data_IF_954952764906
#
_entry.id   IF_954952764906
#
_cell.length_a   1.000
_cell.length_b   1.000
_cell.length_c   1.000
_cell.angle_alpha   90.00
_cell.angle_beta   90.00
_cell.angle_gamma   90.00
#
_symmetry.space_group_name_H-M   'P 1'
#
loop_
_entity.id
_entity.type
_entity.pdbx_description
1 polymer ?
#
# COMPACT_ATOMS: atom_id res chain seq x y z
N UNK A 1 -0.16 -14.41 4.56
CA UNK A 1 -0.29 -13.84 6.02
C UNK A 1 0.39 -12.29 6.26
N UNK A 2 1.41 -12.20 6.35
CA UNK A 2 2.42 -11.08 6.70
C UNK A 2 2.26 -10.43 5.30
N UNK A 3 2.37 -10.66 3.89
CA UNK A 3 1.94 -9.97 2.82
C UNK A 3 1.11 -8.58 2.64
N UNK A 4 -0.16 -8.97 3.46
CA UNK A 4 -1.35 -7.96 3.13
C UNK A 4 -0.83 -7.12 4.52
N UNK A 5 -0.35 -7.98 5.44
CA UNK A 5 0.33 -6.44 6.51
C UNK A 5 1.65 -5.59 6.39
N UNK A 6 2.25 -5.90 5.57
CA UNK A 6 3.62 -5.47 5.22
C UNK A 6 3.00 -4.06 4.05
N UNK A 7 1.87 -4.55 2.87
CA UNK A 7 1.83 -3.86 2.40
C UNK A 7 0.44 -2.50 3.52
N UNK A 8 0.05 -2.49 4.28
CA UNK A 8 -0.40 -1.77 5.23
C UNK A 8 -0.07 -1.48 5.94
N UNK A 9 0.85 -1.67 6.64
CA UNK A 9 2.33 -1.16 7.33
C UNK A 9 2.54 -0.09 6.24
N UNK A 10 3.07 0.01 5.10
CA UNK A 10 3.68 1.19 4.79
C UNK A 10 2.99 1.83 4.42
N UNK A 11 1.58 1.87 3.76
CA UNK A 11 0.83 2.82 3.83
C UNK A 11 0.41 3.24 5.29
N UNK A 12 0.29 2.87 6.35
CA UNK A 12 0.28 3.66 7.56
C UNK A 12 1.25 4.58 7.83
N UNK A 13 2.43 3.57 7.47
CA UNK A 13 3.42 4.60 7.61
C UNK A 13 3.38 6.31 6.07
N UNK A 14 2.70 6.18 5.46
CA UNK A 14 2.62 7.35 4.79
C UNK A 14 2.24 8.05 4.81
N UNK A 15 0.51 7.31 5.60
CA UNK A 15 -0.13 8.32 6.50
C UNK A 15 0.57 9.08 7.43
N UNK A 16 1.63 8.45 8.56
CA UNK A 16 2.27 9.07 9.46
C UNK A 16 3.30 10.28 9.25
N UNK A 17 3.85 10.09 7.82
CA UNK A 17 4.94 10.66 7.45
C UNK A 17 4.46 12.19 7.01
N UNK A 18 3.34 12.17 6.11
CA UNK A 18 3.02 13.71 6.05
C UNK A 18 2.92 14.78 7.12
N UNK A 19 2.27 14.32 7.92
CA UNK A 19 2.38 15.28 9.21
C UNK A 19 3.18 15.68 10.04
N UNK A 20 4.17 14.51 9.55
CA UNK A 20 5.71 14.26 10.88
C UNK A 20 6.45 15.30 9.87
N UNK A 21 6.82 15.56 8.81
CA UNK A 21 7.34 16.19 7.91
C UNK A 21 7.05 17.70 7.55
N UNK A 22 5.77 17.92 7.31
CA UNK A 22 4.99 19.30 7.62
C UNK A 22 5.50 20.06 9.07
N UNK A 23 5.18 19.15 10.27
CA UNK A 23 5.78 20.05 11.33
C UNK A 23 7.54 19.45 11.77
N UNK A 24 7.94 19.16 10.98
CA UNK A 24 9.81 19.51 10.80
C UNK A 24 10.34 20.30 10.12
N UNK A 25 9.23 20.78 9.37
CA UNK A 25 9.79 21.91 8.24
C UNK A 25 9.19 23.03 9.01
N UNK A 26 8.35 23.15 9.83
CA UNK A 26 7.89 24.33 10.88
C UNK A 26 8.82 24.67 11.85
N UNK A 27 9.55 23.64 12.05
CA UNK A 27 10.17 23.99 13.11
C UNK A 27 11.42 24.82 13.05
N UNK A 28 11.87 25.63 13.71
CA UNK A 28 12.90 26.96 13.29
C UNK A 28 14.21 26.34 13.65
N UNK A 29 15.35 26.22 12.57
CA UNK A 29 16.28 25.73 12.24
C UNK A 29 16.97 26.27 13.54
N UNK A 30 17.50 24.81 14.22
CA UNK A 30 18.13 24.69 15.27
C UNK A 30 19.37 25.48 15.05
N UNK A 31 19.37 26.44 16.15
CA UNK A 31 20.25 27.90 16.03
C UNK A 31 21.66 27.18 16.51
N UNK A 32 22.86 26.51 16.00
CA UNK A 32 24.11 26.33 16.24
C UNK A 32 24.44 27.13 17.47
N UNK A 33 24.50 26.28 18.42
CA UNK A 33 24.68 26.50 19.76
C UNK A 33 26.21 27.06 19.48
N UNK A 34 26.52 28.88 18.91
CA UNK A 34 28.22 29.38 18.87
C UNK A 34 28.87 29.25 20.56
N UNK A 35 29.50 28.50 20.41
CA UNK A 35 30.54 28.32 21.70
C UNK A 35 30.97 29.46 21.65
N UNK A 36 30.95 30.35 22.39
CA UNK A 36 31.85 31.76 23.23
C UNK A 36 32.89 31.33 22.94
N UNK A 37 33.77 31.81 21.89
CA UNK A 37 35.24 31.60 21.89
C UNK A 37 35.74 32.88 21.94
N UNK A 38 36.71 32.94 22.85
CA UNK A 38 37.25 34.66 22.81
C UNK A 38 38.22 34.91 21.86
N UNK A 39 38.24 35.81 21.16
CA UNK A 39 39.19 36.81 20.65
C UNK A 39 40.64 36.05 20.23
N UNK A 40 40.47 36.06 19.06
CA UNK A 40 41.97 36.59 18.12
C UNK A 40 42.12 35.78 16.73
N UNK A 41 42.17 36.43 15.58
CA UNK A 41 43.19 36.46 14.56
C UNK A 41 42.94 35.61 13.12
N UNK A 42 42.49 36.03 12.17
CA UNK A 42 42.64 36.32 10.55
C UNK A 42 42.98 34.78 10.18
N UNK A 43 42.49 33.67 9.46
CA UNK A 43 42.77 33.54 8.26
C UNK A 43 42.20 32.79 7.57
N UNK A 44 41.77 33.22 5.84
CA UNK A 44 40.60 32.72 5.17
C UNK A 44 40.74 30.97 4.66
N UNK A 45 39.73 30.26 5.22
CA UNK A 45 39.50 29.28 4.76
C UNK A 45 38.20 28.62 4.01
N UNK A 46 38.38 28.33 2.48
CA UNK A 46 37.22 27.92 1.98
C UNK A 46 35.98 27.37 2.50
N UNK A 47 34.65 27.73 2.26
CA UNK A 47 33.49 27.25 2.40
C UNK A 47 33.09 25.77 2.04
N UNK A 48 33.28 24.80 3.35
CA UNK A 48 32.87 23.38 3.25
C UNK A 48 31.15 23.39 2.99
N UNK A 49 30.88 22.81 2.23
CA UNK A 49 29.77 22.88 1.76
C UNK A 49 28.42 22.30 2.91
N UNK A 50 27.24 22.73 3.15
CA UNK A 50 26.56 22.50 3.78
C UNK A 50 25.39 21.17 3.33
N UNK A 51 25.92 20.36 2.61
CA UNK A 51 25.08 19.43 1.89
C UNK A 51 25.20 17.69 3.35
N UNK A 52 26.11 17.91 3.77
CA UNK A 52 25.99 16.87 4.81
C UNK A 52 25.47 16.60 6.18
N UNK A 53 25.29 18.00 6.69
CA UNK A 53 23.96 18.38 7.61
C UNK A 53 22.78 17.68 7.53
N UNK A 54 22.34 18.57 6.31
CA UNK A 54 20.67 18.24 5.47
C UNK A 54 21.00 16.52 5.15
N UNK A 55 21.97 16.06 4.43
CA UNK A 55 21.31 14.11 4.52
C UNK A 55 20.85 13.97 5.80
N UNK A 56 21.77 13.99 6.53
CA UNK A 56 22.16 13.24 8.07
C UNK A 56 20.31 13.57 8.46
N UNK A 57 20.16 14.78 8.43
CA UNK A 57 18.69 15.71 9.33
C UNK A 57 17.30 14.56 8.59
N UNK A 58 17.77 14.53 7.18
CA UNK A 58 16.58 13.76 6.15
C UNK A 58 16.72 12.26 6.63
N UNK A 59 18.02 11.68 6.44
CA UNK A 59 18.11 10.28 7.42
C UNK A 59 17.61 9.68 8.58
N UNK A 60 17.68 10.82 9.32
CA UNK A 60 18.01 10.72 11.22
C UNK A 60 15.96 10.39 11.34
N UNK A 61 14.97 11.68 10.34
CA UNK A 61 13.75 12.01 10.42
C UNK A 61 12.81 10.63 9.41
N UNK A 62 13.51 9.69 8.42
CA UNK A 62 13.23 8.92 8.11
C UNK A 62 13.42 7.42 9.20
N UNK A 63 14.53 7.77 9.97
CA UNK A 63 14.33 6.41 10.44
C UNK A 63 13.49 6.50 12.03
N UNK A 64 13.27 7.84 12.30
CA UNK A 64 12.10 8.21 13.47
C UNK A 64 10.65 8.01 12.82
N UNK A 65 10.52 7.88 11.55
CA UNK A 65 8.85 7.36 10.93
C UNK A 65 9.23 6.41 11.05
N UNK A 66 10.08 5.41 10.46
CA UNK A 66 10.00 4.17 10.79
C UNK A 66 9.83 3.57 11.92
N UNK A 67 10.80 4.06 13.05
CA UNK A 67 10.03 3.60 14.64
C UNK A 67 9.02 3.46 15.00
N UNK A 68 8.66 4.95 14.81
CA UNK A 68 7.52 5.08 15.12
C UNK A 68 6.21 4.35 14.26
N UNK A 69 6.35 4.67 13.68
CA UNK A 69 5.01 3.49 12.52
C UNK A 69 5.24 2.46 12.81
N UNK A 70 6.35 1.81 13.24
CA UNK A 70 6.82 -0.03 13.62
C UNK A 70 5.86 0.17 15.33
N UNK A 71 5.94 1.02 16.01
CA UNK A 71 5.71 1.24 17.31
C UNK A 71 4.44 1.13 17.43
N UNK A 72 3.78 1.99 16.88
CA UNK A 72 2.43 2.27 16.62
C UNK A 72 1.38 1.33 16.16
N UNK A 73 1.79 0.64 14.70
CA UNK A 73 1.43 0.16 14.28
C UNK A 73 1.30 -1.60 15.09
N UNK A 74 2.04 -1.94 14.85
CA UNK A 74 2.40 -3.07 15.97
C UNK A 74 1.16 -3.34 17.50
N UNK A 75 1.18 -2.24 17.70
CA UNK A 75 -0.25 -2.32 18.95
C UNK A 75 -1.22 -2.11 18.22
N UNK A 76 -1.54 -1.58 16.97
CA UNK A 76 -2.75 -1.53 16.24
C UNK A 76 -3.40 -3.09 16.40
N UNK A 77 -4.87 -3.29 16.59
CA UNK A 77 -5.77 -4.61 16.17
C UNK A 77 -5.17 -5.70 15.58
N UNK A 78 -4.79 -6.36 14.93
CA UNK A 78 -4.91 -7.53 14.13
C UNK A 78 -5.91 -7.30 13.24
N UNK A 79 -7.38 -7.18 13.33
CA UNK A 79 -8.37 -6.90 12.25
C UNK A 79 -8.09 -5.44 11.94
N UNK A 80 -7.46 -5.02 12.06
CA UNK A 80 -6.92 -3.62 11.38
C UNK A 80 -5.77 -3.29 10.49
N UNK A 81 -4.89 -4.13 11.11
CA UNK A 81 -3.24 -4.42 10.45
C UNK A 81 -3.52 -5.28 8.96
N UNK A 82 -4.44 -6.20 9.40
CA UNK A 82 -4.77 -6.98 7.94
C UNK A 82 -6.21 -7.00 7.64
N UNK A 83 -6.74 -5.49 7.72
CA UNK A 83 -7.70 -4.80 7.07
C UNK A 83 -7.48 -4.56 5.47
N UNK A 84 -8.82 -5.66 4.97
CA UNK A 84 -8.27 -5.15 2.95
C UNK A 84 -10.02 -4.90 2.33
N UNK A 85 -10.11 -3.84 1.39
CA UNK A 85 -11.25 -3.42 0.85
C UNK A 85 -12.11 -4.76 0.94
N UNK A 86 -11.73 -5.53 0.27
CA UNK A 86 -12.70 -6.78 -0.22
C UNK A 86 -13.08 -7.69 1.39
N UNK A 87 -12.46 -7.95 2.17
CA UNK A 87 -12.14 -8.39 3.18
C UNK A 87 -13.98 -7.26 4.25
N UNK A 88 -13.56 -5.89 4.26
CA UNK A 88 -14.47 -4.99 4.60
C UNK A 88 -15.77 -5.34 4.32
N UNK A 89 -15.85 -4.91 2.95
CA UNK A 89 -17.01 -5.04 2.11
C UNK A 89 -17.64 -6.03 2.08
N UNK A 90 -17.07 -7.47 2.49
CA UNK A 90 -18.31 -8.90 2.76
C UNK A 90 -18.01 -9.41 4.18
N UNK A 91 -17.80 -8.32 5.20
CA UNK A 91 -17.97 -8.92 6.48
C UNK A 91 -18.60 -7.60 7.46
N UNK A 92 -19.73 -7.48 7.78
CA UNK A 92 -21.06 -7.09 8.61
C UNK A 92 -20.42 -6.69 9.77
N UNK A 93 -19.25 -7.31 10.18
CA UNK A 93 -18.95 -7.25 12.03
C UNK A 93 -17.57 -5.93 11.62
N UNK A 94 -16.79 -6.38 10.53
CA UNK A 94 -15.36 -5.48 10.13
C UNK A 94 -16.00 -4.24 9.49
N UNK A 95 -17.23 -4.02 8.93
CA UNK A 95 -18.00 -3.02 8.80
C UNK A 95 -18.54 -2.06 9.94
N UNK A 96 -18.75 -2.60 11.06
CA UNK A 96 -19.65 -2.01 12.29
C UNK A 96 -18.57 -1.78 13.01
N UNK A 97 -17.44 -2.47 12.82
CA UNK A 97 -15.72 -2.03 13.92
C UNK A 97 -15.18 -0.52 13.18
N UNK A 98 -15.45 -0.49 11.34
CA UNK A 98 -14.37 0.27 11.18
C UNK A 98 -15.40 0.21 9.65
N UNK A 99 -15.57 2.11 10.30
CA UNK A 99 -16.44 2.94 9.15
C UNK A 99 -15.49 4.33 9.00
N UNK A 100 -15.43 4.55 7.95
CA UNK A 100 -15.07 6.05 6.97
C UNK A 100 -16.14 7.44 7.67
N UNK A 101 -15.90 8.29 8.04
CA UNK A 101 -14.92 8.84 9.45
C UNK A 101 -14.91 7.66 10.48
N UNK A 102 -14.11 7.45 11.39
CA UNK A 102 -14.42 6.53 12.44
C UNK A 102 -15.25 7.22 14.01
N UNK A 103 -15.62 6.52 14.40
CA UNK A 103 -16.42 6.84 15.39
C UNK A 103 -15.74 7.24 16.62
N UNK A 104 -15.61 8.43 17.19
CA UNK A 104 -14.53 9.00 18.31
C UNK A 104 -14.54 7.71 19.84
N UNK A 105 -15.53 6.72 20.10
CA UNK A 105 -15.27 5.46 21.15
C UNK A 105 -14.40 4.46 20.52
N UNK A 106 -14.37 4.49 19.22
CA UNK A 106 -13.61 3.63 18.28
C UNK A 106 -12.26 4.21 18.01
N UNK A 107 -11.92 5.48 18.20
CA UNK A 107 -10.70 5.81 17.91
C UNK A 107 -10.07 5.78 19.27
N UNK A 108 -10.80 6.03 20.64
CA UNK A 108 -10.38 5.85 21.87
C UNK A 108 -9.91 5.03 22.00
N UNK A 109 -11.00 3.12 21.92
CA UNK A 109 -10.87 2.20 22.00
C UNK A 109 -9.49 1.35 21.19
N UNK A 110 -8.95 2.43 20.31
CA UNK A 110 -7.63 1.75 19.10
C UNK A 110 -6.47 2.68 19.80
N UNK A 111 -6.68 4.03 20.01
CA UNK A 111 -5.22 4.62 20.68
C UNK A 111 -4.89 4.58 22.19
N UNK A 112 -5.89 4.34 22.75
CA UNK A 112 -5.87 4.00 24.57
C UNK A 112 -4.74 2.94 24.99
N UNK A 113 -4.80 2.29 24.16
CA UNK A 113 -3.61 0.95 24.36
C UNK A 113 -2.41 0.73 23.98
N UNK A 114 -2.32 1.92 22.98
CA UNK A 114 -0.57 2.10 22.94
C UNK A 114 0.17 2.64 23.98
N UNK A 115 1.55 1.80 23.41
CA UNK A 115 2.56 2.04 24.84
C UNK A 115 2.55 3.31 24.88
N UNK A 116 3.04 4.09 26.54
CA UNK A 116 3.24 5.32 26.52
C UNK A 116 4.26 6.09 25.98
N UNK A 117 5.74 5.06 25.47
CA UNK A 117 6.75 5.26 24.81
C UNK A 117 6.28 6.21 23.59
N UNK A 118 5.45 5.62 23.23
CA UNK A 118 4.27 6.61 21.58
C UNK A 118 4.85 7.95 22.08
N UNK A 119 3.74 8.29 23.37
CA UNK A 119 3.39 9.71 23.88
C UNK A 119 4.64 10.68 24.53
N UNK A 120 5.64 9.59 25.30
CA UNK A 120 7.08 10.22 25.21
C UNK A 120 7.99 10.83 24.28
N UNK A 121 7.39 9.95 22.87
CA UNK A 121 8.70 10.04 21.68
C UNK A 121 8.25 11.82 20.85
N UNK A 122 6.90 11.14 21.16
CA UNK A 122 5.73 12.58 20.72
C UNK A 122 6.11 13.63 21.33
N UNK A 123 5.90 13.91 22.62
CA UNK A 123 6.66 14.97 23.16
C UNK A 123 8.10 14.90 23.13
N UNK A 124 9.09 14.42 23.25
CA UNK A 124 10.45 14.92 22.96
C UNK A 124 11.15 15.76 21.97
N UNK A 125 10.35 15.12 21.00
CA UNK A 125 10.40 15.61 19.24
C UNK A 125 9.63 16.44 19.39
N UNK A 126 8.76 17.55 20.57
CA UNK A 126 8.14 18.74 19.85
C UNK A 126 7.07 18.29 18.80
N UNK A 127 6.34 17.48 18.62
CA UNK A 127 5.40 16.90 17.97
C UNK A 127 3.88 17.39 17.96
N UNK A 128 3.41 17.59 19.85
CA UNK A 128 2.30 17.99 19.88
C UNK A 128 2.24 18.81 20.12
N UNK A 129 1.29 19.96 19.72
CA UNK A 129 0.71 21.31 19.70
C UNK A 129 0.57 21.82 21.23
N UNK A 130 0.80 22.70 22.01
CA UNK A 130 0.15 22.76 23.24
C UNK A 130 -0.77 22.28 23.76
N UNK A 131 -1.30 21.51 24.96
CA UNK A 131 -2.54 21.21 24.94
C UNK A 131 -3.27 20.00 23.92
N UNK A 132 -2.65 19.75 22.91
CA UNK A 132 -3.07 18.31 22.50
C UNK A 132 -2.53 17.29 22.88
N UNK A 133 -3.38 16.49 22.88
CA UNK A 133 -2.98 15.01 23.23
C UNK A 133 -2.65 13.87 22.10
N UNK A 134 -1.98 12.67 22.16
CA UNK A 134 -1.76 11.87 21.43
C UNK A 134 -2.61 11.41 20.58
N UNK A 135 -3.83 11.03 21.46
CA UNK A 135 -5.12 11.28 20.48
C UNK A 135 -5.25 11.49 19.32
N UNK A 136 -5.56 12.86 19.80
CA UNK A 136 -5.85 14.05 19.13
C UNK A 136 -4.70 14.16 17.68
N UNK A 137 -3.84 14.32 18.14
CA UNK A 137 -2.75 13.80 17.03
C UNK A 137 -2.61 12.81 16.44
N UNK A 138 -2.95 11.12 16.23
CA UNK A 138 -3.20 10.05 15.50
C UNK A 138 -4.67 9.93 15.01
N UNK A 139 -5.56 10.44 15.49
CA UNK A 139 -6.84 10.29 15.23
C UNK A 139 -6.80 10.73 13.53
N UNK A 140 -6.57 11.63 13.02
CA UNK A 140 -6.61 12.44 11.43
C UNK A 140 -5.46 11.21 10.96
N UNK A 141 -4.26 10.78 11.46
CA UNK A 141 -3.54 9.69 10.41
C UNK A 141 -4.42 8.36 10.93
N UNK A 142 -5.32 7.97 11.55
CA UNK A 142 -6.12 6.67 11.58
C UNK A 142 -6.76 6.73 10.95
N UNK A 143 -7.32 7.90 10.72
CA UNK A 143 -8.58 8.00 9.63
C UNK A 143 -8.19 8.26 8.05
N UNK A 144 -6.97 8.97 8.16
CA UNK A 144 -6.85 8.80 6.18
C UNK A 144 -5.96 7.26 6.30
N UNK A 145 -5.31 6.44 7.15
CA UNK A 145 -5.20 5.63 6.72
C UNK A 145 -6.30 4.15 6.68
N UNK A 146 -7.63 4.64 7.55
CA UNK A 146 -8.61 3.77 6.82
C UNK A 146 -8.90 3.67 5.72
N UNK A 147 -9.44 5.55 5.92
CA UNK A 147 -9.79 5.96 3.88
C UNK A 147 -9.32 5.41 3.18
N UNK A 148 -7.63 5.07 2.82
CA UNK A 148 -6.84 4.91 2.32
C UNK A 148 -7.22 2.99 1.86
N UNK A 149 -7.63 2.13 3.28
CA UNK A 149 -8.09 0.29 3.21
C UNK A 149 -9.26 0.67 2.49
N UNK A 150 -10.17 1.52 2.61
CA UNK A 150 -11.56 1.42 2.28
C UNK A 150 -12.17 1.95 0.73
N UNK A 151 -11.10 2.35 0.37
CA UNK A 151 -11.03 3.06 -1.02
C UNK A 151 -11.07 1.75 -1.82
N UNK A 152 -11.99 1.96 -2.56
CA UNK A 152 -12.94 0.69 -3.70
C UNK A 152 -11.26 0.42 -4.82
N UNK A 153 -11.31 -0.33 -4.64
CA UNK A 153 -9.60 -0.55 -5.92
C UNK A 153 -10.57 0.19 -7.33
N UNK A 154 -9.91 0.59 -8.56
CA UNK A 154 -9.97 1.64 -9.43
C UNK A 154 -10.76 0.66 -10.44
N UNK A 155 -11.80 0.70 -10.82
CA UNK A 155 -12.06 -0.16 -12.16
C UNK A 155 -11.28 -1.14 -13.39
N UNK A 156 -11.24 -1.90 -13.53
CA UNK A 156 -10.57 -2.93 -14.48
C UNK A 156 -10.12 -2.19 -15.83
N UNK A 157 -10.88 -1.59 -16.18
CA UNK A 157 -10.76 -0.85 -17.42
C UNK A 157 -9.88 0.39 -17.02
N UNK A 158 -10.50 1.26 -16.27
CA UNK A 158 -9.53 2.32 -15.96
C UNK A 158 -7.79 1.93 -15.47
N UNK A 159 -7.87 0.67 -15.37
CA UNK A 159 -6.37 -0.23 -15.07
C UNK A 159 -5.56 0.35 -16.01
N UNK A 160 -6.39 -0.04 -17.67
CA UNK A 160 -6.06 -0.23 -18.97
C UNK A 160 -4.03 0.32 -19.41
N UNK A 161 -4.14 1.38 -18.88
CA UNK A 161 -3.34 2.85 -19.34
C UNK A 161 -1.51 2.59 -18.43
N UNK A 162 -1.96 1.69 -17.43
CA UNK A 162 -0.70 1.12 -16.20
C UNK A 162 -0.29 0.34 -16.53
N UNK A 163 -0.83 -1.17 -17.10
CA UNK A 163 -0.39 -2.14 -17.91
C UNK A 163 0.22 -2.11 -19.47
N UNK A 164 1.19 -2.33 -19.15
CA UNK A 164 2.33 -1.80 -20.54
C UNK A 164 2.74 -2.90 -20.83
N UNK A 165 2.47 -4.50 -20.70
CA UNK A 165 3.04 -5.62 -21.17
C UNK A 165 1.57 -6.64 -20.59
N UNK A 166 2.11 -7.95 -21.19
CA UNK A 166 0.93 -8.72 -21.71
C UNK A 166 1.45 -9.86 -20.09
N UNK A 167 0.24 -9.64 -19.03
CA UNK A 167 0.45 -9.75 -17.60
C UNK A 167 0.95 -11.84 -17.36
N UNK A 168 0.56 -12.46 -18.62
CA UNK A 168 1.21 -13.79 -18.83
C UNK A 168 2.53 -14.59 -19.56
N UNK A 169 2.83 -13.52 -20.28
CA UNK A 169 4.20 -12.88 -21.38
C UNK A 169 4.97 -12.88 -21.41
N UNK A 170 4.70 -11.03 -20.87
CA UNK A 170 5.38 -10.02 -20.42
C UNK A 170 5.85 -9.43 -21.70
N UNK A 171 5.10 -9.24 -22.30
CA UNK A 171 5.63 -8.96 -23.91
C UNK A 171 4.94 -7.29 -23.99
N UNK A 172 5.53 -6.45 -24.22
CA UNK A 172 5.30 -5.04 -23.87
C UNK A 172 4.96 -4.38 -25.29
N UNK A 173 5.55 -4.86 -26.54
CA UNK A 173 5.21 -4.21 -27.81
C UNK A 173 4.08 -4.84 -28.63
N UNK A 174 2.68 -5.45 -27.89
CA UNK A 174 1.52 -6.20 -28.27
C UNK A 174 0.58 -5.14 -27.73
N UNK A 175 -0.19 -5.10 -28.65
CA UNK A 175 -1.75 -5.06 -28.17
C UNK A 175 -2.06 -5.96 -27.06
N UNK A 176 -2.99 -5.33 -26.00
CA UNK A 176 -3.40 -6.37 -24.99
C UNK A 176 -4.86 -6.04 -25.22
N UNK A 177 -5.89 -7.49 -24.56
CA UNK A 177 -7.02 -7.19 -24.62
C UNK A 177 -7.55 -7.40 -23.08
N UNK A 178 -8.67 -7.27 -23.17
CA UNK A 178 -9.12 -7.42 -21.99
C UNK A 178 -9.89 -8.97 -21.62
N UNK A 179 -9.22 -9.57 -20.33
CA UNK A 179 -10.00 -11.11 -20.46
C UNK A 179 -10.29 -10.88 -18.91
N UNK A 180 -11.99 -11.27 -18.79
CA UNK A 180 -12.41 -11.71 -17.73
C UNK A 180 -11.92 -13.12 -17.01
N UNK A 181 -11.34 -13.05 -15.79
CA UNK A 181 -10.66 -13.75 -15.07
C UNK A 181 -11.19 -15.32 -14.43
N UNK A 182 -12.71 -14.30 -14.17
CA UNK A 182 -13.89 -15.39 -13.66
C UNK A 182 -14.65 -15.04 -14.52
N UNK A 183 -14.99 -16.36 -15.79
CA UNK A 183 -16.05 -16.06 -17.05
C UNK A 183 -17.28 -15.50 -16.91
N UNK A 184 -17.59 -14.77 -17.24
CA UNK A 184 -19.10 -14.10 -16.97
C UNK A 184 -20.17 -15.10 -17.20
N UNK A 185 -20.25 -16.27 -17.70
CA UNK A 185 -21.20 -16.94 -18.19
C UNK A 185 -21.43 -17.86 -16.76
N UNK A 186 -20.53 -18.60 -15.98
CA UNK A 186 -20.25 -18.95 -14.55
C UNK A 186 -20.86 -17.85 -13.80
N UNK A 187 -20.82 -16.49 -13.51
CA UNK A 187 -21.12 -15.95 -12.44
C UNK A 187 -22.01 -16.18 -11.47
N UNK A 188 -23.59 -16.10 -12.03
CA UNK A 188 -24.79 -16.80 -11.10
C UNK A 188 -23.57 -18.05 -10.57
N UNK A 189 -23.42 -18.69 -11.36
CA UNK A 189 -22.95 -20.11 -10.42
C UNK A 189 -21.85 -20.40 -9.12
N UNK A 190 -21.10 -19.64 -9.32
CA UNK A 190 -19.70 -18.92 -8.86
C UNK A 190 -20.56 -18.31 -7.59
N UNK A 191 -21.46 -17.47 -7.60
CA UNK A 191 -22.41 -17.49 -6.77
C UNK A 191 -23.03 -18.09 -5.83
N UNK A 192 -23.96 -19.01 -6.41
CA UNK A 192 -24.50 -20.01 -6.00
C UNK A 192 -23.77 -20.90 -5.01
N UNK A 193 -22.59 -21.26 -5.49
CA UNK A 193 -21.78 -22.25 -5.48
C UNK A 193 -20.53 -21.33 -4.09
N UNK A 194 -20.77 -20.40 -3.61
CA UNK A 194 -19.76 -19.13 -2.94
C UNK A 194 -18.64 -19.83 -3.28
N UNK A 195 -18.21 -19.43 -4.32
CA UNK A 195 -16.64 -19.68 -4.77
C UNK A 195 -15.66 -18.85 -4.56
N UNK A 196 -16.39 -17.26 -4.74
CA UNK A 196 -15.67 -16.36 -4.64
C UNK A 196 -17.15 -15.55 -4.10
N UNK A 197 -16.56 -14.23 -4.21
CA UNK A 197 -17.39 -12.95 -3.67
C UNK A 197 -18.11 -11.98 -5.05
N UNK A 198 -18.74 -11.13 -4.67
CA UNK A 198 -19.40 -10.44 -5.80
C UNK A 198 -18.69 -9.79 -6.75
N UNK A 199 -17.77 -9.15 -6.13
CA UNK A 199 -16.85 -7.79 -5.39
C UNK A 199 -15.16 -8.56 -6.78
N UNK A 200 -14.98 -10.08 -6.61
CA UNK A 200 -14.33 -10.83 -7.35
C UNK A 200 -14.68 -10.91 -8.68
N UNK A 201 -15.84 -10.93 -9.12
CA UNK A 201 -16.59 -11.67 -10.66
C UNK A 201 -15.72 -10.64 -11.75
N UNK A 202 -15.27 -9.66 -11.44
CA UNK A 202 -15.02 -8.16 -12.20
C UNK A 202 -13.61 -8.66 -12.28
N UNK A 203 -12.64 -9.13 -12.04
CA UNK A 203 -11.32 -9.56 -11.68
C UNK A 203 -10.89 -9.66 -13.28
N UNK A 204 -9.99 -8.85 -13.92
CA UNK A 204 -9.82 -9.10 -15.43
C UNK A 204 -8.23 -9.51 -15.48
N UNK A 205 -7.51 -9.53 -16.41
CA UNK A 205 -6.19 -9.75 -16.94
C UNK A 205 -6.64 -8.75 -18.26
N UNK A 206 -5.35 -8.21 -18.39
CA UNK A 206 -4.68 -7.74 -19.89
C UNK A 206 -3.62 -8.64 -20.48
N UNK A 207 -3.77 -9.33 -21.71
CA UNK A 207 -3.54 -10.76 -22.00
C UNK A 207 -3.79 -10.12 -23.51
N UNK A 208 -2.03 -10.26 -24.65
CA UNK A 208 -1.89 -10.34 -25.60
C UNK A 208 -2.98 -10.90 -26.28
N UNK A 209 -3.39 -11.21 -27.55
CA UNK A 209 -4.77 -12.17 -28.36
C UNK A 209 -3.75 -13.68 -28.27
N UNK A 210 -2.68 -14.01 -27.90
CA UNK A 210 -2.29 -15.54 -28.03
C UNK A 210 -2.26 -15.96 -26.47
N UNK A 211 -1.70 -15.45 -25.83
CA UNK A 211 -2.38 -15.81 -24.24
C UNK A 211 -3.28 -15.53 -24.18
N UNK A 212 -4.67 -14.92 -24.42
CA UNK A 212 -5.79 -14.71 -24.20
C UNK A 212 -6.78 -15.52 -24.93
N UNK A 213 -6.35 -16.20 -26.25
CA UNK A 213 -6.79 -17.31 -26.86
C UNK A 213 -6.03 -18.71 -25.95
N UNK A 214 -4.81 -18.67 -25.57
CA UNK A 214 -4.03 -20.01 -24.96
C UNK A 214 -5.02 -20.01 -23.49
N UNK A 215 -5.85 -19.67 -22.83
CA UNK A 215 -6.48 -19.62 -21.66
C UNK A 215 -7.91 -19.59 -21.64
N UNK A 216 -8.32 -19.70 -22.52
CA UNK A 216 -9.80 -19.88 -23.12
C UNK A 216 -9.54 -21.69 -23.26
N UNK A 217 -8.82 -22.13 -23.97
CA UNK A 217 -7.89 -23.44 -24.64
C UNK A 217 -7.90 -24.35 -23.23
N UNK A 218 -7.31 -23.60 -22.04
CA UNK A 218 -6.03 -24.01 -20.68
C UNK A 218 -7.53 -25.09 -20.10
N UNK A 219 -8.49 -24.87 -20.07
CA UNK A 219 -9.77 -25.09 -18.68
C UNK A 219 -10.98 -25.07 -19.03
N UNK A 220 -11.85 -25.63 -18.61
CA UNK A 220 -13.02 -25.27 -18.61
C UNK A 220 -13.76 -23.49 -18.04
N UNK A 221 -14.74 -23.31 -18.18
CA UNK A 221 -15.14 -21.94 -17.47
C UNK A 221 -14.85 -22.30 -16.08
N UNK A 222 -15.37 -23.77 -15.35
CA UNK A 222 -15.71 -24.19 -14.02
C UNK A 222 -14.21 -24.07 -13.51
N UNK A 223 -13.28 -24.93 -13.77
CA UNK A 223 -11.88 -24.62 -13.50
C UNK A 223 -11.24 -23.55 -13.63
N UNK A 224 -11.56 -22.83 -14.32
CA UNK A 224 -11.03 -21.10 -14.51
C UNK A 224 -11.49 -20.57 -13.54
N UNK A 225 -12.47 -20.30 -13.11
CA UNK A 225 -13.67 -19.96 -12.11
C UNK A 225 -13.21 -20.48 -10.96
N UNK A 226 -12.93 -21.35 -10.32
CA UNK A 226 -12.65 -22.32 -9.12
C UNK A 226 -11.08 -22.06 -8.60
N UNK A 227 -10.08 -22.06 -9.73
CA UNK A 227 -8.84 -22.82 -9.37
C UNK A 227 -8.16 -21.61 -9.90
N UNK A 228 -8.68 -21.04 -10.86
CA UNK A 228 -7.55 -20.01 -11.83
C UNK A 228 -7.96 -18.90 -12.07
N UNK A 229 -8.80 -18.01 -11.08
CA UNK A 229 -9.33 -16.69 -11.03
C UNK A 229 -8.29 -15.95 -10.57
N UNK A 230 -7.51 -15.52 -10.55
CA UNK A 230 -5.88 -14.27 -10.74
C UNK A 230 -5.29 -14.65 -11.64
N UNK A 231 -4.56 -13.47 -12.11
CA UNK A 231 -3.19 -14.23 -12.57
C UNK A 231 -2.16 -14.87 -12.58
N UNK A 232 -1.82 -14.57 -11.16
CA UNK A 232 -0.68 -15.46 -9.96
C UNK A 232 -1.13 -17.06 -10.33
N UNK A 233 -2.43 -16.92 -9.54
CA UNK A 233 -3.10 -18.30 -10.10
C UNK A 233 -3.04 -19.06 -11.54
N UNK A 234 -3.14 -18.34 -12.97
CA UNK A 234 -3.03 -18.68 -14.20
C UNK A 234 -1.70 -19.15 -14.43
N UNK A 235 -0.75 -18.00 -13.98
CA UNK A 235 0.64 -18.60 -14.00
C UNK A 235 1.17 -20.08 -13.50
N UNK A 236 0.91 -19.81 -12.51
CA UNK A 236 0.88 -21.10 -11.35
C UNK A 236 0.71 -22.61 -12.54
N UNK A 237 -0.18 -22.81 -13.02
CA UNK A 237 -0.42 -23.60 -13.96
C UNK A 237 0.57 -23.94 -14.78
N UNK A 238 1.02 -25.02 -15.10
CA UNK A 238 2.30 -25.53 -15.59
C UNK A 238 1.94 -24.84 -16.81
N UNK A 239 1.15 -25.50 -18.11
CA UNK A 239 0.97 -25.53 -19.11
C UNK A 239 1.11 -23.76 -19.94
N UNK A 240 0.18 -23.23 -18.87
CA UNK A 240 -0.03 -21.84 -19.53
C UNK A 240 1.40 -20.88 -18.63
N UNK A 241 1.92 -21.37 -17.88
CA UNK A 241 3.08 -21.18 -17.31
C UNK A 241 4.68 -20.94 -18.49
N UNK A 242 4.76 -22.25 -19.38
CA UNK A 242 5.38 -23.08 -20.00
C UNK A 242 5.09 -22.48 -21.35
N UNK A 243 3.66 -22.01 -21.87
CA UNK A 243 3.19 -21.39 -22.79
C UNK A 243 3.35 -20.03 -22.62
N UNK A 244 3.27 -18.92 -21.83
CA UNK A 244 4.17 -17.85 -21.11
C UNK A 244 5.21 -17.84 -21.39
N UNK A 245 5.99 -18.39 -21.04
CA UNK A 245 7.36 -18.13 -21.38
C UNK A 245 7.82 -18.77 -22.92
N UNK A 246 7.40 -19.59 -23.24
CA UNK A 246 7.76 -19.74 -25.13
C UNK A 246 7.57 -18.71 -25.59
N UNK A 247 6.27 -18.00 -25.35
CA UNK A 247 5.23 -17.31 -26.31
C UNK A 247 6.14 -16.08 -26.08
N UNK A 248 6.43 -16.26 -25.03
CA UNK A 248 7.01 -14.13 -24.35
C UNK A 248 8.91 -13.98 -25.56
N UNK A 249 9.16 -15.24 -25.60
CA UNK A 249 10.34 -15.12 -26.46
C UNK A 249 10.29 -15.13 -28.04
N UNK A 250 8.34 -15.31 -28.99
CA UNK A 250 8.20 -15.17 -30.22
C UNK A 250 8.71 -13.76 -30.70
N UNK A 251 9.29 -13.69 -31.56
CA UNK A 251 8.76 -12.35 -32.40
C UNK A 251 7.99 -12.93 -33.87
N UNK A 252 6.44 -12.83 -33.61
CA UNK A 252 5.64 -13.28 -35.28
C UNK A 252 6.39 -11.74 -35.64
N UNK A 253 6.83 -12.42 -37.60
CA UNK A 253 6.74 -11.22 -38.57
C UNK A 253 5.31 -11.14 -38.85
N UNK A 254 5.13 -10.00 -38.79
CA UNK A 254 3.73 -9.85 -39.54
C UNK A 254 3.79 -10.35 -41.04
N UNK A 255 3.06 -11.12 -41.56
CA UNK A 255 2.34 -11.57 -42.67
C UNK A 255 1.76 -10.25 -43.67
#
# INVERSE_FOLDING_TARGET
MEEFEDVNFQIFRDCLSNPLIEKSSEQPAKKTRKARENSRRKTAIKRVIHETEEANDAEELAEFIDYLALEIFSSLPTSLRELTYSAWLNNPSLQALYNDPLSPPRVTSILDPLPPTITDSLITYSLLAPNQTTNEFLSPILNSYLSTLLTPPPKPHEQRPFVTECEICQRSWIPLTFHHLIPKGVHAKVLKRGWHTEDQLNNVAWLCRACHSFVHRAASLDELAKEYYTVEKLVEREDVRRFGEWVGKVRWKAR
#
